data_IF_024846595121
#
_entry.id   IF_024846595121
#
_cell.length_a   1.000
_cell.length_b   1.000
_cell.length_c   1.000
_cell.angle_alpha   90.00
_cell.angle_beta   90.00
_cell.angle_gamma   90.00
#
_symmetry.space_group_name_H-M   'P 1'
#
loop_
_entity.id
_entity.type
_entity.pdbx_description
1 polymer ?
#
# COMPACT_ATOMS: atom_id res chain seq x y z
N UNK A 1 -21.24 -36.83 -46.29
CA UNK A 1 -20.14 -36.34 -45.77
C UNK A 1 -20.50 -35.47 -45.06
N UNK A 2 -20.55 -35.09 -43.66
CA UNK A 2 -20.73 -34.35 -42.47
C UNK A 2 -19.60 -33.90 -42.34
N UNK A 3 -18.97 -32.51 -42.01
CA UNK A 3 -17.71 -32.27 -41.53
C UNK A 3 -17.38 -32.41 -39.93
N UNK A 4 -16.53 -33.26 -39.13
CA UNK A 4 -16.99 -32.78 -37.70
C UNK A 4 -16.73 -31.50 -37.23
N UNK A 5 -17.51 -31.12 -36.18
CA UNK A 5 -17.79 -29.48 -35.68
C UNK A 5 -16.65 -29.37 -34.84
N UNK A 6 -15.63 -28.71 -34.99
CA UNK A 6 -14.16 -28.60 -33.84
C UNK A 6 -14.93 -27.57 -33.14
N UNK A 7 -15.30 -27.89 -32.16
CA UNK A 7 -15.80 -27.18 -30.39
C UNK A 7 -14.38 -26.59 -30.07
N UNK A 8 -14.05 -25.24 -30.63
CA UNK A 8 -13.27 -24.75 -29.47
C UNK A 8 -13.60 -24.39 -28.80
N UNK A 9 -13.26 -25.07 -28.08
CA UNK A 9 -13.27 -24.74 -26.50
C UNK A 9 -12.29 -23.83 -25.75
N UNK A 10 -12.75 -22.39 -26.49
CA UNK A 10 -12.24 -21.26 -25.83
C UNK A 10 -11.85 -21.24 -23.94
N UNK A 11 -11.14 -22.54 -23.04
CA UNK A 11 -11.43 -21.62 -21.66
C UNK A 11 -10.77 -20.60 -21.57
N UNK A 12 -11.50 -19.51 -21.16
CA UNK A 12 -11.40 -18.10 -20.50
C UNK A 12 -10.18 -18.24 -19.42
N UNK A 13 -9.35 -18.06 -19.41
CA UNK A 13 -8.33 -17.99 -18.24
C UNK A 13 -8.92 -16.84 -17.69
N UNK A 14 -9.08 -17.50 -16.36
CA UNK A 14 -9.20 -16.47 -15.56
C UNK A 14 -8.36 -15.05 -15.44
N UNK A 15 -8.93 -13.91 -15.16
CA UNK A 15 -8.58 -12.45 -15.31
C UNK A 15 -6.85 -12.62 -14.48
N UNK A 16 -6.97 -13.04 -13.14
CA UNK A 16 -5.92 -13.48 -12.25
C UNK A 16 -6.21 -15.29 -11.49
N UNK A 17 -4.73 -16.09 -12.18
CA UNK A 17 -4.95 -17.28 -11.14
C UNK A 17 -4.72 -17.80 -9.86
N UNK A 18 -5.58 -17.54 -9.50
CA UNK A 18 -5.64 -17.60 -7.62
C UNK A 18 -5.49 -18.84 -7.68
N UNK A 19 -5.52 -20.26 -8.59
CA UNK A 19 -5.44 -21.18 -8.00
C UNK A 19 -3.50 -21.72 -8.61
N UNK A 20 -3.14 -20.86 -9.02
CA UNK A 20 -1.68 -20.76 -8.98
C UNK A 20 -1.03 -20.55 -7.94
N UNK A 21 -1.41 -19.96 -7.02
CA UNK A 21 -1.06 -19.77 -4.97
C UNK A 21 -0.86 -20.89 -4.61
N UNK A 22 0.21 -21.19 -4.23
CA UNK A 22 0.39 -22.63 -3.44
C UNK A 22 0.65 -22.07 -1.98
N UNK A 23 0.90 -20.78 -1.17
CA UNK A 23 0.76 -20.55 0.11
C UNK A 23 -0.30 -19.14 0.23
N UNK A 24 -1.68 -19.65 0.35
CA UNK A 24 -2.56 -18.94 0.34
C UNK A 24 -2.01 -17.90 2.29
N UNK A 25 -1.69 -18.53 2.87
CA UNK A 25 -1.17 -18.20 4.75
C UNK A 25 -0.69 -16.34 4.19
N UNK A 26 -0.38 -16.03 3.30
CA UNK A 26 0.78 -15.11 2.87
C UNK A 26 -0.68 -14.07 2.67
N UNK A 27 -1.38 -14.36 1.82
CA UNK A 27 -2.58 -13.28 1.42
C UNK A 27 -3.54 -13.21 2.20
N UNK A 28 -3.89 -14.01 3.13
CA UNK A 28 -4.77 -13.77 4.50
C UNK A 28 -4.38 -12.34 5.32
N UNK A 29 -2.98 -12.59 5.46
CA UNK A 29 -2.60 -10.99 5.82
C UNK A 29 -2.37 -9.95 4.69
N UNK A 30 -1.30 -10.41 4.18
CA UNK A 30 -1.34 -8.78 3.27
C UNK A 30 -2.85 -8.36 2.24
N UNK A 31 -3.36 -9.07 1.72
CA UNK A 31 -4.91 -8.62 1.23
C UNK A 31 -5.46 -7.66 2.05
N UNK A 32 -5.83 -8.11 3.45
CA UNK A 32 -6.40 -6.93 4.20
C UNK A 32 -5.82 -6.13 4.85
N UNK A 33 -4.52 -6.03 4.33
CA UNK A 33 -3.57 -5.11 5.30
C UNK A 33 -3.22 -4.00 4.06
N UNK A 34 -3.53 -4.47 2.45
CA UNK A 34 -3.05 -3.58 1.39
C UNK A 34 -4.74 -2.80 1.18
N UNK A 35 -5.63 -3.64 1.26
CA UNK A 35 -7.17 -2.78 0.97
C UNK A 35 -7.15 -1.76 1.99
N UNK A 36 -7.25 -2.07 3.02
CA UNK A 36 -6.95 -0.93 4.23
C UNK A 36 -5.82 0.16 4.34
N UNK A 37 -4.84 -0.22 3.45
CA UNK A 37 -3.99 0.82 2.93
C UNK A 37 -4.50 1.75 2.56
N UNK A 38 -4.86 1.62 1.06
CA UNK A 38 -5.54 2.01 0.01
C UNK A 38 -6.80 2.82 0.56
N UNK A 39 -7.76 2.23 1.47
CA UNK A 39 -8.73 2.74 1.98
C UNK A 39 -8.27 4.08 3.00
N UNK A 40 -6.87 3.90 4.01
CA UNK A 40 -6.78 5.24 4.62
C UNK A 40 -6.43 6.33 4.04
N UNK A 41 -5.58 5.79 2.87
CA UNK A 41 -4.75 6.89 1.79
C UNK A 41 -6.18 7.81 0.86
N UNK A 42 -6.47 7.01 0.66
CA UNK A 42 -7.70 7.44 -0.29
C UNK A 42 -9.04 8.89 0.75
N UNK A 43 -8.93 7.64 1.73
CA UNK A 43 -9.40 8.84 3.00
C UNK A 43 -8.93 9.89 3.83
N UNK A 44 -7.76 10.01 3.56
CA UNK A 44 -6.76 10.84 4.43
C UNK A 44 -6.96 12.09 4.20
N UNK A 45 -7.78 12.88 5.03
CA UNK A 45 -8.36 14.42 4.83
C UNK A 45 -9.68 14.56 5.01
N UNK A 46 -10.37 13.24 5.15
CA UNK A 46 -11.96 13.38 5.09
C UNK A 46 -12.15 13.29 6.47
N UNK A 47 -12.90 14.40 6.79
CA UNK A 47 -13.47 14.20 8.34
C UNK A 47 -14.58 13.62 8.40
N UNK A 48 -14.22 12.45 8.68
CA UNK A 48 -15.41 11.60 9.12
C UNK A 48 -14.93 10.38 10.10
N UNK A 49 -15.98 10.51 11.23
CA UNK A 49 -15.42 9.61 12.31
C UNK A 49 -15.43 8.20 11.83
N UNK A 50 -16.19 7.83 10.90
CA UNK A 50 -16.05 6.09 10.55
C UNK A 50 -14.63 5.74 9.84
N UNK A 51 -13.98 6.26 9.27
CA UNK A 51 -12.39 6.68 8.73
C UNK A 51 -11.57 6.56 9.82
N UNK A 52 -11.63 7.12 11.05
CA UNK A 52 -10.85 7.62 12.19
C UNK A 52 -9.97 6.70 12.62
N UNK A 53 -10.40 5.13 12.84
CA UNK A 53 -9.86 3.80 13.08
C UNK A 53 -8.97 3.69 12.29
N UNK A 54 -9.40 3.81 10.95
CA UNK A 54 -8.33 2.93 9.90
C UNK A 54 -6.84 2.90 10.27
N UNK A 55 -6.44 4.32 10.43
CA UNK A 55 -4.67 4.36 11.15
C UNK A 55 -4.80 3.38 12.19
N UNK A 56 -5.24 3.12 13.19
CA UNK A 56 -5.10 2.61 14.08
C UNK A 56 -5.18 0.97 13.96
N UNK A 57 -6.24 0.64 12.93
CA UNK A 57 -6.31 -0.89 12.57
C UNK A 57 -4.71 -0.74 11.84
N UNK A 58 -4.11 -0.33 11.23
CA UNK A 58 -3.00 -0.53 10.45
C UNK A 58 -1.67 -0.29 11.56
N UNK A 59 -1.57 0.07 12.51
CA UNK A 59 -0.56 0.28 13.10
C UNK A 59 -0.59 -0.94 13.99
N UNK A 60 -1.56 -1.28 14.67
CA UNK A 60 -1.92 -3.23 14.95
C UNK A 60 -1.51 -4.00 14.05
N UNK A 61 -1.82 -3.85 13.07
CA UNK A 61 -1.11 -4.66 12.25
C UNK A 61 0.45 -4.83 11.94
N UNK A 62 1.32 -3.87 12.19
CA UNK A 62 2.64 -3.75 11.96
C UNK A 62 3.43 -5.07 12.52
N UNK A 63 3.38 -5.59 13.68
CA UNK A 63 4.16 -6.42 13.68
C UNK A 63 4.00 -7.81 13.31
N UNK A 64 2.37 -8.19 13.14
CA UNK A 64 1.92 -9.31 11.93
C UNK A 64 2.70 -9.24 10.75
N UNK A 65 2.98 -8.09 10.14
CA UNK A 65 3.23 -7.62 8.83
C UNK A 65 4.40 -7.91 8.97
N UNK A 66 5.72 -7.39 9.72
CA UNK A 66 6.88 -7.18 10.27
C UNK A 66 6.89 -9.17 10.30
N UNK A 67 6.23 -9.42 11.53
CA UNK A 67 7.33 -10.96 11.35
C UNK A 67 6.71 -12.08 9.90
N UNK A 68 5.37 -11.69 9.76
CA UNK A 68 5.51 -12.62 8.07
C UNK A 68 6.40 -12.49 6.94
N UNK A 69 6.62 -10.88 6.63
CA UNK A 69 7.46 -10.55 5.62
C UNK A 69 8.82 -10.96 5.64
N UNK A 70 9.54 -10.83 7.19
CA UNK A 70 10.54 -11.89 7.43
C UNK A 70 10.46 -12.83 6.98
N UNK A 71 9.92 -13.92 8.15
CA UNK A 71 9.34 -15.29 6.71
C UNK A 71 9.02 -16.02 5.69
N UNK A 72 8.71 -14.59 5.00
CA UNK A 72 8.61 -14.30 3.90
C UNK A 72 9.87 -14.42 2.81
N UNK A 73 10.84 -13.33 3.37
CA UNK A 73 11.61 -13.15 3.21
C UNK A 73 12.59 -14.87 3.10
N UNK A 74 12.57 -15.17 4.35
CA UNK A 74 13.36 -16.76 4.35
C UNK A 74 13.21 -17.64 3.43
N UNK A 75 11.53 -17.77 3.58
CA UNK A 75 11.22 -19.01 2.49
C UNK A 75 10.52 -18.86 1.08
N UNK A 76 10.53 -17.44 0.89
CA UNK A 76 10.00 -17.67 -0.48
C UNK A 76 11.27 -16.90 -1.43
N UNK A 77 12.38 -16.65 -0.63
CA UNK A 77 13.59 -15.85 -1.26
C UNK A 77 13.65 -14.81 -2.11
N UNK A 78 14.69 -14.66 -3.31
CA UNK A 78 14.59 -13.66 -3.82
C UNK A 78 13.95 -13.07 -4.56
N UNK A 79 12.97 -13.89 -4.77
CA UNK A 79 11.72 -14.04 -5.82
C UNK A 79 10.81 -13.10 -4.77
N UNK A 80 10.69 -12.91 -3.63
CA UNK A 80 9.68 -12.23 -2.55
C UNK A 80 10.70 -10.45 -1.87
N UNK A 81 11.96 -11.46 -2.00
CA UNK A 81 12.84 -10.18 -0.85
C UNK A 81 12.97 -8.85 -2.20
N UNK A 82 13.32 -9.71 -3.44
CA UNK A 82 13.82 -8.03 -4.59
C UNK A 82 12.46 -7.47 -4.52
N UNK A 83 11.33 -7.52 -5.31
CA UNK A 83 10.66 -6.53 -5.37
C UNK A 83 9.97 -5.71 -4.19
N UNK A 84 10.00 -6.95 -2.88
CA UNK A 84 9.82 -5.73 -1.25
C UNK A 84 11.18 -4.83 -0.97
N UNK A 85 11.79 -5.13 -1.20
CA UNK A 85 12.86 -4.28 -0.92
C UNK A 85 13.35 -3.10 -2.05
N UNK A 86 13.24 -3.39 -3.53
CA UNK A 86 13.06 -2.39 -4.29
C UNK A 86 11.84 -1.08 -4.29
N UNK A 87 10.56 -1.96 -4.11
CA UNK A 87 9.31 -0.79 -3.60
C UNK A 87 9.25 0.10 -3.02
N UNK A 88 9.86 -0.89 -1.35
CA UNK A 88 10.11 -0.01 -0.22
C UNK A 88 11.08 1.26 -0.62
N UNK A 89 11.90 0.47 -1.17
CA UNK A 89 12.95 2.06 -1.33
C UNK A 89 12.87 2.93 -2.53
N UNK A 90 12.07 2.47 -3.09
CA UNK A 90 11.29 3.49 -4.24
C UNK A 90 10.12 4.52 -3.64
N UNK A 91 9.72 4.16 -2.33
CA UNK A 91 8.96 4.92 -1.46
C UNK A 91 9.44 6.16 -0.73
N UNK A 92 10.74 5.81 -0.51
CA UNK A 92 11.65 6.32 0.66
C UNK A 92 11.31 8.19 0.55
N UNK A 93 11.83 8.46 -1.17
CA UNK A 93 11.81 9.77 -1.36
C UNK A 93 10.31 10.68 -1.03
N UNK A 94 9.32 9.79 -1.37
CA UNK A 94 8.01 10.36 -1.12
C UNK A 94 7.61 10.53 0.23
N UNK A 95 8.20 9.70 1.02
CA UNK A 95 8.22 9.85 2.56
C UNK A 95 8.62 11.06 2.99
N UNK A 96 9.94 10.90 2.63
CA UNK A 96 11.05 12.03 3.10
C UNK A 96 10.56 13.49 2.61
N UNK A 97 9.80 13.57 1.63
CA UNK A 97 9.23 14.25 0.84
C UNK A 97 8.03 15.42 1.93
N UNK A 98 7.26 14.06 2.20
CA UNK A 98 6.06 14.24 2.80
C UNK A 98 6.75 14.70 4.45
N UNK A 99 7.70 13.87 4.98
CA UNK A 99 7.98 14.58 5.81
C UNK A 99 8.34 16.19 6.04
N UNK A 100 9.38 16.65 5.11
CA UNK A 100 10.22 17.93 5.24
C UNK A 100 8.57 18.71 4.20
N UNK A 101 7.84 18.30 4.19
CA UNK A 101 6.34 19.24 3.63
C UNK A 101 5.43 19.75 5.19
N UNK A 102 5.43 18.53 6.36
CA UNK A 102 4.52 18.83 7.23
C UNK A 102 5.72 19.60 8.12
N UNK A 103 6.73 19.17 8.30
CA UNK A 103 8.04 20.02 8.72
C UNK A 103 7.49 21.85 8.58
N UNK A 104 7.59 22.32 7.41
CA UNK A 104 7.81 23.55 6.88
C UNK A 104 6.45 24.02 7.02
N UNK A 105 5.27 23.07 6.78
CA UNK A 105 3.85 23.48 6.54
C UNK A 105 2.87 23.09 7.25
N UNK A 106 3.06 22.38 8.05
CA UNK A 106 2.22 21.45 8.92
C UNK A 106 1.69 22.53 9.95
N UNK A 107 0.34 22.31 10.07
CA UNK A 107 0.02 22.77 11.07
C UNK A 107 -1.06 22.01 11.98
N UNK A 108 -0.83 22.12 13.37
CA UNK A 108 -2.26 21.38 13.85
C UNK A 108 -2.83 22.39 15.07
N UNK A 109 -4.19 22.69 14.62
CA UNK A 109 -4.92 23.51 15.72
C UNK A 109 -5.77 22.95 16.42
N UNK A 110 -5.84 22.71 17.45
CA UNK A 110 -6.90 22.03 18.41
C UNK A 110 -8.23 22.54 19.07
N UNK A 111 -8.60 23.54 17.96
CA UNK A 111 -9.81 24.52 18.73
C UNK A 111 -9.81 25.10 19.40
N UNK A 112 -9.07 25.05 20.28
CA UNK A 112 -8.92 25.81 21.74
C UNK A 112 -9.65 26.88 21.78
N UNK A 113 -10.26 27.67 22.98
CA UNK A 113 -11.06 29.09 22.77
C UNK A 113 -9.63 30.11 22.63
N UNK A 114 -9.03 30.62 21.86
CA UNK A 114 -7.66 31.73 21.60
C UNK A 114 -6.75 31.19 21.03
N UNK A 115 -6.71 29.87 20.11
CA UNK A 115 -5.95 29.49 19.29
C UNK A 115 -6.25 30.17 18.03
N UNK A 116 -5.07 30.90 17.52
CA UNK A 116 -5.27 31.21 15.86
C UNK A 116 -5.25 30.03 14.88
N UNK A 117 -5.93 29.90 14.22
CA UNK A 117 -6.14 28.65 13.83
C UNK A 117 -5.30 28.30 12.67
N UNK A 118 -4.94 27.62 12.08
CA UNK A 118 -3.97 27.40 10.56
C UNK A 118 -4.03 27.77 9.70
N UNK A 119 -2.52 28.43 8.95
CA UNK A 119 -2.74 29.41 7.94
C UNK A 119 -3.24 28.60 6.47
N UNK A 120 -3.58 29.42 5.71
CA UNK A 120 -4.44 28.32 4.44
C UNK A 120 -3.36 27.62 3.71
N UNK A 121 -3.19 26.34 3.71
CA UNK A 121 -2.35 25.44 3.24
C UNK A 121 -1.43 25.96 1.53
N UNK A 122 -0.48 25.95 1.25
CA UNK A 122 0.58 26.58 0.36
C UNK A 122 -0.19 25.90 -0.59
N UNK A 123 0.49 26.56 -2.26
CA UNK A 123 0.13 25.79 -3.45
C UNK A 123 0.48 24.77 -3.47
N UNK A 124 0.08 22.98 -3.98
CA UNK A 124 1.01 22.02 -3.90
C UNK A 124 1.17 21.09 -2.40
N UNK A 125 1.18 21.66 -1.22
CA UNK A 125 1.16 21.09 0.43
C UNK A 125 0.26 19.79 0.08
N UNK A 126 -0.52 19.06 -0.53
CA UNK A 126 -1.07 17.97 -1.15
C UNK A 126 -0.70 17.05 -2.04
N UNK A 127 0.72 17.39 -2.57
CA UNK A 127 1.52 16.67 -3.80
C UNK A 127 1.86 15.57 -3.40
N UNK A 128 2.78 15.22 -1.77
CA UNK A 128 3.49 14.47 -1.87
C UNK A 128 2.20 13.26 -1.75
N UNK A 129 1.17 13.61 -0.59
CA UNK A 129 -0.02 12.60 -0.56
C UNK A 129 -0.68 12.35 -1.76
N UNK A 130 -1.14 13.09 -2.82
CA UNK A 130 -1.29 12.53 -4.17
C UNK A 130 -0.27 12.10 -4.79
N UNK A 131 1.06 11.80 -4.96
CA UNK A 131 1.89 11.32 -5.64
C UNK A 131 1.90 9.26 -4.65
N UNK A 132 1.83 9.77 -3.27
CA UNK A 132 1.73 8.17 -2.52
C UNK A 132 0.82 7.37 -3.10
N UNK A 133 -0.52 8.10 -3.52
CA UNK A 133 -1.99 7.44 -4.14
C UNK A 133 -1.10 6.73 -5.12
N UNK A 134 -1.02 7.82 -6.10
CA UNK A 134 -0.59 7.13 -7.66
C UNK A 134 0.31 5.57 -7.53
N UNK A 135 1.16 5.97 -6.61
CA UNK A 135 2.32 4.76 -6.10
C UNK A 135 1.59 3.73 -5.55
N UNK A 136 0.72 3.70 -4.49
CA UNK A 136 -0.35 2.53 -3.78
C UNK A 136 -1.12 2.22 -5.10
N UNK A 137 -1.41 2.94 -6.18
CA UNK A 137 -2.09 2.22 -7.06
C UNK A 137 -1.25 1.22 -8.29
N UNK A 138 0.10 1.73 -8.40
CA UNK A 138 0.95 1.50 -9.38
C UNK A 138 1.31 0.35 -8.25
N UNK A 139 2.15 0.01 -7.23
CA UNK A 139 2.49 -1.02 -6.57
C UNK A 139 1.14 -1.99 -6.81
N UNK A 140 -0.44 -1.42 -6.76
CA UNK A 140 -1.49 -2.93 -6.80
C UNK A 140 -1.44 -3.54 -8.33
N UNK A 141 -1.28 -2.75 -9.14
CA UNK A 141 -0.93 -2.84 -10.25
C UNK A 141 0.55 -3.64 -10.77
N UNK A 142 1.19 -3.58 -10.23
CA UNK A 142 2.42 -4.88 -10.41
C UNK A 142 2.18 -6.04 -9.67
N UNK A 143 1.55 -5.95 -8.61
CA UNK A 143 1.45 -6.90 -7.83
C UNK A 143 0.26 -7.87 -8.66
N UNK A 144 -0.89 -7.12 -9.71
CA UNK A 144 -1.69 -7.92 -10.21
C UNK A 144 -0.74 -8.60 -11.70
N UNK A 145 -0.02 -7.86 -11.69
CA UNK A 145 0.71 -8.01 -13.48
C UNK A 145 2.31 -9.45 -12.82
N UNK A 146 2.47 -9.77 -11.49
CA UNK A 146 3.31 -10.84 -10.96
C UNK A 146 2.15 -11.76 -10.82
N UNK A 147 1.19 -11.56 -10.51
CA UNK A 147 0.10 -12.97 -10.52
C UNK A 147 -0.14 -13.52 -11.82
N UNK A 148 -0.52 -12.81 -12.95
CA UNK A 148 -1.06 -12.83 -14.30
C UNK A 148 0.36 -13.60 -14.95
N UNK A 149 1.41 -13.30 -14.10
CA UNK A 149 2.89 -13.67 -14.83
C UNK A 149 3.32 -15.26 -14.12
N UNK A 150 2.25 -15.33 -13.36
CA UNK A 150 2.15 -17.13 -12.13
C UNK A 150 3.49 -16.87 -11.62
N UNK A 151 3.78 -15.52 -11.11
CA UNK A 151 5.07 -15.39 -9.64
C UNK A 151 4.03 -15.06 -8.53
N UNK A 152 3.44 -15.90 -8.01
CA UNK A 152 2.94 -15.90 -6.82
C UNK A 152 3.30 -14.86 -5.62
N UNK A 153 4.81 -15.31 -5.83
CA UNK A 153 5.95 -14.89 -5.13
C UNK A 153 6.04 -13.28 -4.83
N UNK A 154 6.62 -12.53 -6.13
CA UNK A 154 6.42 -12.06 -6.00
C UNK A 154 5.38 -10.94 -5.77
N UNK A 155 3.79 -11.11 -6.38
CA UNK A 155 2.55 -10.38 -6.34
C UNK A 155 2.33 -10.00 -4.38
N UNK A 156 3.47 -11.26 -3.89
CA UNK A 156 2.84 -11.07 -1.81
C UNK A 156 4.60 -10.00 -1.59
N UNK A 157 5.18 -9.87 -2.50
CA UNK A 157 6.15 -8.94 -1.83
C UNK A 157 5.52 -7.11 -2.25
N UNK A 158 5.25 -7.12 -3.61
CA UNK A 158 4.26 -6.41 -3.81
C UNK A 158 3.02 -5.87 -2.70
N UNK A 159 2.36 -6.46 -2.16
CA UNK A 159 1.70 -6.54 -1.25
C UNK A 159 2.04 -5.94 0.00
N UNK A 160 3.06 -6.46 0.39
CA UNK A 160 3.63 -6.42 1.60
C UNK A 160 4.74 -5.08 1.34
N UNK A 161 4.86 -4.81 0.57
CA UNK A 161 5.66 -3.40 0.20
C UNK A 161 4.86 -2.05 0.37
N UNK A 162 3.89 -2.31 -0.37
CA UNK A 162 2.34 -1.45 -0.39
C UNK A 162 2.17 -0.75 0.94
N UNK A 163 1.99 -1.90 2.10
CA UNK A 163 1.73 -1.68 3.23
C UNK A 163 2.77 -0.90 3.78
N UNK A 164 4.38 -1.61 3.57
CA UNK A 164 5.27 -1.07 4.73
C UNK A 164 5.68 0.21 3.82
N UNK A 165 5.59 0.62 2.74
CA UNK A 165 5.87 1.97 2.15
C UNK A 165 4.92 2.94 2.80
N UNK A 166 3.54 2.67 2.68
CA UNK A 166 2.74 3.22 3.53
C UNK A 166 2.88 3.63 5.12
N UNK A 167 3.22 2.58 5.89
CA UNK A 167 3.70 2.73 7.16
C UNK A 167 4.84 3.59 7.66
N UNK A 168 5.63 3.58 6.65
CA UNK A 168 7.06 4.41 6.95
C UNK A 168 6.43 5.89 6.14
N UNK A 169 5.69 5.83 4.73
CA UNK A 169 5.02 7.54 4.74
C UNK A 169 4.30 7.89 5.81
N UNK A 170 3.45 7.12 6.63
CA UNK A 170 2.70 7.89 7.82
C UNK A 170 3.57 8.21 8.93
N UNK A 171 4.46 7.16 9.40
CA UNK A 171 5.39 7.87 10.25
C UNK A 171 6.49 9.48 9.77
N UNK A 172 6.34 9.24 8.49
CA UNK A 172 7.21 10.72 7.85
C UNK A 172 5.89 11.67 8.00
N UNK A 173 5.03 11.49 7.71
CA UNK A 173 3.80 12.26 8.03
C UNK A 173 3.73 12.97 9.88
N UNK A 174 3.83 11.92 10.33
CA UNK A 174 3.40 12.23 11.63
C UNK A 174 4.53 12.98 12.36
N UNK A 175 6.03 12.20 11.98
CA UNK A 175 7.03 13.18 12.62
C UNK A 175 7.25 14.50 12.22
N UNK A 176 6.87 15.03 10.37
CA UNK A 176 7.06 15.83 10.37
C UNK A 176 6.27 16.91 10.98
N UNK A 177 4.98 16.58 11.31
CA UNK A 177 4.29 17.29 11.87
C UNK A 177 4.50 17.74 13.62
N UNK A 178 5.30 16.90 14.34
CA UNK A 178 6.06 17.09 15.06
C UNK A 178 7.33 17.68 15.73
N UNK A 179 8.19 17.74 14.58
CA UNK A 179 9.44 18.10 14.56
C UNK A 179 9.66 19.30 13.96
#
# INVERSE_FOLDING_TARGET
MTAPDVENSYTLEPLLPFHAIENKRYLYLALPASTVTLLCIFTLGINSEVFEALPVVLVLLIPFMVISAIRGMIKLGGEFYNPLVATVACSLPLSLWENINQRNNGCLSFGFPGESGCPPEPPGYELPRTVMIVFQMAVMVLAAGALQSKNWKGMYAFMYASYISFMIYMYAYISGLFG
#
